data_IF_588771083277
#
_entry.id   IF_588771083277
#
_cell.length_a   1.000
_cell.length_b   1.000
_cell.length_c   1.000
_cell.angle_alpha   90.00
_cell.angle_beta   90.00
_cell.angle_gamma   90.00
#
_symmetry.space_group_name_H-M   'P 1'
#
loop_
_entity.id
_entity.type
_entity.pdbx_description
1 polymer ?
#
# COMPACT_ATOMS: atom_id res chain seq x y z
N UNK A 1 28.41 -0.44 -5.39
CA UNK A 1 27.62 0.75 -5.79
C UNK A 1 27.50 2.23 -5.84
N UNK A 2 26.97 2.44 -7.02
CA UNK A 2 27.07 4.32 -6.85
C UNK A 2 25.72 4.87 -7.42
N UNK A 3 24.94 6.00 -7.04
CA UNK A 3 24.26 6.72 -7.03
C UNK A 3 24.28 7.96 -8.26
N UNK A 4 23.27 7.42 -8.72
CA UNK A 4 23.15 8.74 -10.08
C UNK A 4 22.57 9.38 -10.16
N UNK A 5 22.06 10.57 -10.05
CA UNK A 5 21.01 11.48 -9.82
C UNK A 5 20.77 12.18 -10.78
N UNK A 6 19.66 12.56 -11.23
CA UNK A 6 19.07 13.98 -11.66
C UNK A 6 19.72 13.63 -13.55
N UNK A 7 19.83 12.33 -14.00
CA UNK A 7 19.67 11.86 -15.51
C UNK A 7 18.43 12.67 -16.42
N UNK A 8 18.88 12.94 -16.94
CA UNK A 8 18.09 13.48 -18.02
C UNK A 8 17.68 12.78 -19.46
N UNK A 9 16.47 12.20 -19.50
CA UNK A 9 16.34 11.10 -21.09
C UNK A 9 15.32 11.79 -21.56
N UNK A 10 15.50 12.03 -23.30
CA UNK A 10 14.46 12.02 -24.09
C UNK A 10 13.27 11.45 -23.70
N UNK A 11 12.35 11.60 -24.33
CA UNK A 11 10.96 10.77 -24.78
C UNK A 11 11.11 9.64 -24.92
N UNK A 12 12.43 10.05 -26.64
CA UNK A 12 12.51 8.68 -27.32
C UNK A 12 14.05 8.02 -27.22
N UNK A 13 14.47 8.64 -25.85
CA UNK A 13 15.77 7.98 -25.84
C UNK A 13 15.79 6.63 -24.71
N UNK A 14 16.31 5.71 -24.47
CA UNK A 14 16.49 4.77 -23.95
C UNK A 14 17.61 4.89 -22.50
N UNK A 15 17.30 4.59 -21.18
CA UNK A 15 18.11 5.21 -20.10
C UNK A 15 19.61 4.14 -20.32
N UNK A 16 19.10 2.98 -20.20
CA UNK A 16 20.34 2.39 -20.77
C UNK A 16 21.56 1.95 -21.23
N UNK A 17 20.81 2.58 -22.61
CA UNK A 17 22.07 3.24 -23.57
C UNK A 17 22.47 4.60 -23.09
N UNK A 18 22.28 5.32 -22.17
CA UNK A 18 22.64 6.92 -21.37
C UNK A 18 23.47 6.13 -20.15
N UNK A 19 23.06 4.97 -19.40
CA UNK A 19 23.72 4.19 -18.11
C UNK A 19 25.30 4.01 -18.71
N UNK A 20 25.40 3.31 -19.74
CA UNK A 20 26.44 2.57 -20.78
C UNK A 20 27.44 3.81 -21.05
N UNK A 21 27.08 5.36 -20.91
CA UNK A 21 27.92 6.32 -20.63
C UNK A 21 28.52 6.61 -19.31
N UNK A 22 27.48 6.80 -18.68
CA UNK A 22 27.46 7.22 -16.91
C UNK A 22 28.42 6.25 -16.41
N UNK A 23 28.00 5.21 -16.69
CA UNK A 23 28.71 4.23 -15.26
C UNK A 23 29.30 3.15 -16.70
N UNK A 24 30.24 3.12 -17.60
CA UNK A 24 31.00 1.82 -18.10
C UNK A 24 30.98 0.81 -17.07
N UNK A 25 30.87 -0.33 -17.63
CA UNK A 25 31.04 -1.54 -16.97
C UNK A 25 30.27 -1.95 -15.89
N UNK A 26 29.35 -1.53 -15.82
CA UNK A 26 28.46 -1.58 -14.69
C UNK A 26 27.57 -3.24 -14.93
N UNK A 27 27.73 -3.99 -13.68
CA UNK A 27 26.40 -5.37 -14.23
C UNK A 27 25.30 -4.90 -13.73
N UNK A 28 24.38 -4.26 -12.81
CA UNK A 28 23.23 -4.39 -12.69
C UNK A 28 22.77 -2.48 -12.04
N UNK A 29 21.44 -2.27 -12.75
CA UNK A 29 20.62 -0.82 -12.44
C UNK A 29 19.90 -1.53 -11.50
N UNK A 30 19.36 0.15 -10.55
CA UNK A 30 17.86 -0.37 -10.20
C UNK A 30 17.45 1.48 -10.12
N UNK A 31 16.19 1.49 -10.88
CA UNK A 31 15.76 2.82 -11.09
C UNK A 31 15.06 3.08 -9.52
N UNK A 32 15.47 4.23 -8.72
CA UNK A 32 15.37 4.58 -7.58
C UNK A 32 14.48 5.28 -7.33
N UNK A 33 14.09 6.59 -8.57
CA UNK A 33 13.10 7.61 -8.70
C UNK A 33 12.87 7.95 -10.62
N UNK A 34 12.21 8.08 -11.25
CA UNK A 34 11.91 8.42 -12.12
C UNK A 34 10.41 9.91 -12.13
N UNK A 35 10.82 10.41 -12.77
CA UNK A 35 10.08 11.95 -12.96
C UNK A 35 9.69 12.71 -14.10
N UNK A 36 8.89 13.01 -14.93
CA UNK A 36 8.91 13.91 -15.92
C UNK A 36 9.10 15.45 -16.10
N UNK A 37 9.90 16.03 -16.32
CA UNK A 37 9.98 17.62 -16.31
C UNK A 37 9.77 17.98 -17.40
N UNK A 38 8.47 18.66 -17.49
CA UNK A 38 7.47 19.28 -18.46
C UNK A 38 7.07 20.68 -18.41
N UNK A 39 8.43 21.63 -17.61
CA UNK A 39 8.26 22.89 -17.45
C UNK A 39 8.51 23.73 -18.91
N UNK A 40 9.24 23.32 -19.83
CA UNK A 40 8.97 23.72 -21.08
C UNK A 40 8.47 22.86 -22.10
N UNK A 41 7.08 22.91 -22.39
CA UNK A 41 6.28 22.37 -23.46
C UNK A 41 6.59 21.35 -24.29
N UNK A 42 7.49 22.10 -25.39
CA UNK A 42 8.38 21.44 -26.20
C UNK A 42 9.63 20.47 -25.88
N UNK A 43 9.88 20.55 -24.59
CA UNK A 43 11.16 19.85 -24.26
C UNK A 43 10.84 19.60 -23.19
N UNK A 44 9.98 18.55 -22.83
CA UNK A 44 9.08 17.63 -21.78
C UNK A 44 10.77 16.48 -22.05
N UNK A 45 11.10 15.70 -20.93
CA UNK A 45 11.80 15.04 -20.47
C UNK A 45 11.97 14.22 -19.40
N UNK A 46 12.38 12.93 -19.46
CA UNK A 46 12.21 12.27 -18.21
C UNK A 46 13.56 12.62 -17.27
N UNK A 47 13.65 12.31 -15.74
CA UNK A 47 14.53 12.59 -15.05
C UNK A 47 15.11 11.45 -13.83
N UNK A 48 16.04 10.80 -13.91
CA UNK A 48 15.94 9.37 -12.82
C UNK A 48 16.86 9.79 -12.15
N UNK A 49 16.75 8.93 -10.99
CA UNK A 49 17.94 8.50 -10.16
C UNK A 49 17.92 6.86 -9.82
N UNK A 50 19.26 6.73 -10.17
CA UNK A 50 19.39 5.18 -10.60
C UNK A 50 20.84 5.22 -9.44
N UNK A 51 20.50 3.89 -8.95
CA UNK A 51 21.28 3.33 -8.34
C UNK A 51 22.30 2.18 -9.55
N UNK A 52 23.49 2.21 -9.85
CA UNK A 52 24.37 1.33 -10.48
C UNK A 52 25.17 0.12 -9.85
N UNK A 53 25.29 -0.95 -9.98
CA UNK A 53 26.32 -1.68 -9.64
C UNK A 53 27.19 -2.45 -9.97
N UNK A 54 28.07 -2.72 -9.17
CA UNK A 54 29.20 -3.58 -10.32
C UNK A 54 28.92 -4.68 -10.28
N UNK A 55 29.68 -5.42 -11.46
CA UNK A 55 29.58 -7.06 -11.75
C UNK A 55 29.57 -7.86 -10.71
N UNK A 56 28.37 -8.70 -10.71
CA UNK A 56 28.41 -9.73 -9.53
C UNK A 56 27.98 -8.92 -8.74
N UNK A 57 27.49 -7.93 -8.24
CA UNK A 57 26.68 -7.22 -7.07
C UNK A 57 25.23 -6.81 -8.02
N UNK A 58 23.95 -7.36 -6.83
CA UNK A 58 22.74 -6.75 -7.18
C UNK A 58 21.95 -6.54 -6.23
N UNK A 59 20.68 -5.14 -6.34
CA UNK A 59 19.92 -4.30 -5.60
C UNK A 59 19.57 -5.97 -4.73
N UNK A 60 19.39 -5.75 -3.20
CA UNK A 60 18.66 -6.15 -2.21
C UNK A 60 17.19 -5.68 -2.01
N UNK A 61 16.68 -6.68 -2.55
CA UNK A 61 14.92 -6.66 -2.27
C UNK A 61 14.66 -6.48 -0.82
N UNK A 62 14.00 -6.08 -0.15
CA UNK A 62 13.72 -6.22 0.70
C UNK A 62 12.74 -7.13 1.04
N UNK A 63 13.36 -8.52 1.70
CA UNK A 63 12.70 -9.55 1.76
C UNK A 63 11.82 -9.56 2.96
N UNK A 64 10.52 -10.25 2.97
CA UNK A 64 9.04 -10.10 3.95
C UNK A 64 9.15 -10.84 4.53
N UNK A 65 9.67 -10.57 5.53
CA UNK A 65 9.86 -11.68 7.01
C UNK A 65 8.91 -11.25 7.80
N UNK A 66 7.90 -12.44 7.88
CA UNK A 66 6.74 -13.14 8.49
C UNK A 66 7.35 -14.10 10.21
N UNK A 67 7.36 -12.97 10.90
CA UNK A 67 7.58 -13.75 12.38
C UNK A 67 6.57 -14.96 12.62
N UNK A 68 6.37 -15.74 13.25
CA UNK A 68 5.93 -17.33 13.22
C UNK A 68 5.18 -16.38 14.55
N UNK A 69 3.96 -16.57 14.18
CA UNK A 69 2.80 -16.45 15.23
C UNK A 69 2.89 -16.91 16.89
N UNK A 70 3.48 -18.31 17.04
CA UNK A 70 3.29 -18.54 18.00
C UNK A 70 4.12 -18.33 19.25
N UNK A 71 4.98 -16.82 18.97
CA UNK A 71 5.55 -16.50 19.89
C UNK A 71 4.72 -15.24 20.48
N UNK A 72 3.73 -14.79 20.44
CA UNK A 72 2.65 -14.05 20.45
C UNK A 72 1.67 -14.48 21.75
N UNK A 73 1.72 -13.81 22.60
CA UNK A 73 0.65 -14.74 24.05
C UNK A 73 -0.30 -13.61 24.70
N UNK A 74 -0.10 -12.36 24.04
CA UNK A 74 -1.06 -11.58 24.55
C UNK A 74 -2.68 -11.49 23.95
N UNK A 75 -3.47 -10.23 24.46
CA UNK A 75 -4.79 -9.94 23.76
C UNK A 75 -4.58 -9.91 22.40
N UNK A 76 -5.87 -10.69 21.51
CA UNK A 76 -5.43 -9.71 19.81
C UNK A 76 -5.87 -8.33 19.76
N UNK A 77 -4.87 -7.57 18.98
CA UNK A 77 -4.93 -6.07 18.85
C UNK A 77 -6.94 -5.86 17.93
N UNK A 78 -7.56 -4.91 18.23
CA UNK A 78 -8.83 -4.58 16.85
C UNK A 78 -8.96 -3.68 16.64
N UNK A 79 -8.82 -4.02 15.20
CA UNK A 79 -8.92 -2.69 14.80
C UNK A 79 -10.01 -2.20 13.76
N UNK A 80 -10.25 -1.15 13.98
CA UNK A 80 -11.80 -0.78 13.43
C UNK A 80 -11.92 0.04 11.88
N UNK A 81 -12.19 -0.58 10.96
CA UNK A 81 -12.34 -0.46 9.82
C UNK A 81 -11.55 -0.79 8.69
N UNK A 82 -11.97 -1.49 7.41
CA UNK A 82 -10.71 -2.20 6.55
C UNK A 82 -10.58 -1.47 5.61
N UNK A 83 -10.80 0.20 5.39
CA UNK A 83 -9.64 1.30 5.05
C UNK A 83 -8.05 1.11 5.12
N UNK A 84 -7.46 1.94 3.90
CA UNK A 84 -6.03 1.86 3.65
C UNK A 84 -5.28 1.60 4.96
N UNK A 85 -5.79 2.48 6.04
CA UNK A 85 -4.86 2.40 7.40
C UNK A 85 -5.18 1.05 8.16
N UNK A 86 -6.40 0.64 8.19
CA UNK A 86 -6.91 -0.63 8.89
C UNK A 86 -5.72 -1.74 8.56
N UNK A 87 -6.34 -2.04 6.91
CA UNK A 87 -5.37 -3.25 6.30
C UNK A 87 -3.82 -3.31 6.42
N UNK A 88 -3.47 -1.85 6.82
CA UNK A 88 -1.58 -2.33 6.52
C UNK A 88 -1.69 -1.82 7.90
N UNK A 89 -2.52 -1.89 9.24
CA UNK A 89 -2.28 -2.01 10.33
C UNK A 89 -2.07 -3.61 10.83
N UNK A 90 -3.50 -4.49 9.95
CA UNK A 90 -3.57 -5.65 10.03
C UNK A 90 -2.09 -6.53 9.83
N UNK A 91 -1.75 -5.76 8.46
CA UNK A 91 -0.65 -6.58 7.96
C UNK A 91 0.93 -6.31 8.75
N UNK A 92 1.11 -5.16 8.99
CA UNK A 92 2.14 -4.56 10.47
C UNK A 92 1.84 -5.55 11.31
N UNK A 93 0.93 -6.31 12.05
CA UNK A 93 0.70 -7.11 13.13
C UNK A 93 0.76 -8.46 12.74
N UNK A 94 0.37 -9.08 11.75
CA UNK A 94 0.76 -10.33 11.15
C UNK A 94 1.89 -10.49 10.24
N UNK A 95 2.61 -9.73 10.25
CA UNK A 95 4.23 -9.66 9.63
C UNK A 95 4.96 -9.70 10.81
N UNK A 96 4.28 -9.30 12.38
CA UNK A 96 5.41 -9.45 13.29
C UNK A 96 4.69 -10.98 14.12
N UNK A 97 4.19 -11.78 13.79
CA UNK A 97 3.07 -12.68 14.16
C UNK A 97 2.04 -12.75 15.59
N UNK A 98 2.00 -11.62 15.35
CA UNK A 98 0.61 -10.81 16.26
C UNK A 98 -0.99 -11.39 15.45
N UNK A 99 -1.15 -11.79 16.09
CA UNK A 99 -2.54 -11.98 15.36
C UNK A 99 -3.64 -10.83 16.16
N UNK A 100 -4.87 -10.59 14.97
CA UNK A 100 -5.75 -9.63 15.44
C UNK A 100 -7.14 -9.47 14.88
N UNK A 101 -7.95 -8.83 15.44
CA UNK A 101 -9.23 -8.72 14.96
C UNK A 101 -9.15 -7.28 13.91
N UNK A 102 -9.95 -7.77 12.67
CA UNK A 102 -10.51 -6.06 12.27
C UNK A 102 -12.19 -6.49 11.90
N UNK A 103 -12.16 -4.81 12.31
CA UNK A 103 -13.88 -5.15 12.09
C UNK A 103 -14.48 -3.68 10.90
N UNK A 104 -15.06 -4.59 9.67
CA UNK A 104 -15.54 -3.65 9.15
C UNK A 104 -17.35 -3.63 9.16
N UNK A 105 -17.84 -2.38 8.65
CA UNK A 105 -19.23 -1.86 9.12
C UNK A 105 -19.97 -2.47 7.25
N UNK A 106 -19.39 -1.62 6.65
CA UNK A 106 -19.54 -2.58 5.01
C UNK A 106 -18.93 -4.02 4.69
N UNK A 107 -19.36 -4.08 3.76
CA UNK A 107 -18.94 -5.42 2.87
C UNK A 107 -17.73 -5.67 2.73
N UNK A 108 -17.26 -6.86 2.41
CA UNK A 108 -16.11 -6.40 0.91
C UNK A 108 -15.82 -5.78 0.00
N UNK A 109 -15.15 -5.63 -0.62
CA UNK A 109 -14.64 -4.88 -2.09
C UNK A 109 -15.78 -5.66 -2.78
N UNK A 110 -15.30 -6.95 -3.66
CA UNK A 110 -16.48 -7.60 -4.13
C UNK A 110 -18.35 -7.36 -4.01
N UNK A 111 -18.85 -7.46 -2.48
CA UNK A 111 -20.01 -7.76 -2.47
C UNK A 111 -20.43 -6.28 -2.78
N UNK A 112 -19.14 -5.48 -2.04
CA UNK A 112 -19.57 -3.76 -1.83
C UNK A 112 -20.07 -2.92 -3.43
N UNK A 113 -19.26 -3.61 -3.95
CA UNK A 113 -19.78 -3.06 -6.02
C UNK A 113 -21.46 -2.85 -6.04
N UNK A 114 -22.01 -4.03 -5.56
CA UNK A 114 -23.55 -3.89 -5.78
C UNK A 114 -24.10 -2.71 -5.13
N UNK A 115 -24.26 -2.39 -4.14
CA UNK A 115 -24.24 -1.15 -3.31
C UNK A 115 -23.99 0.04 -4.64
N UNK A 116 -22.90 0.21 -4.55
CA UNK A 116 -22.18 1.29 -5.80
C UNK A 116 -23.42 1.36 -6.76
N UNK A 117 -22.73 0.13 -7.91
CA UNK A 117 -23.88 0.10 -8.75
C UNK A 117 -25.56 0.42 -8.64
N UNK A 118 -25.69 -0.38 -7.56
CA UNK A 118 -27.25 1.02 -7.32
C UNK A 118 -27.69 2.28 -7.25
N UNK A 119 -26.57 2.86 -6.47
CA UNK A 119 -26.51 4.57 -6.57
C UNK A 119 -26.43 4.76 -7.88
N UNK A 120 -25.38 4.41 -8.69
CA UNK A 120 -25.04 5.24 -10.04
C UNK A 120 -25.97 5.25 -10.67
N UNK A 121 -26.55 4.09 -10.71
CA UNK A 121 -27.67 3.51 -11.85
C UNK A 121 -29.04 4.11 -11.35
N UNK A 122 -29.52 4.20 -9.93
CA UNK A 122 -30.62 4.35 -9.62
C UNK A 122 -30.95 5.65 -8.56
N UNK A 123 -29.50 6.08 -8.28
CA UNK A 123 -29.53 7.05 -6.75
C UNK A 123 -29.98 6.50 -5.42
N UNK A 124 -30.16 5.01 -5.81
CA UNK A 124 -30.30 4.16 -4.29
C UNK A 124 -28.71 3.97 -3.33
N UNK A 125 -29.00 5.68 -2.41
CA UNK A 125 -27.64 4.97 -1.56
C UNK A 125 -27.96 4.05 -0.47
N UNK A 126 -26.38 3.32 -0.14
CA UNK A 126 -25.66 2.73 0.29
C UNK A 126 -25.79 3.10 1.72
N UNK A 127 -25.67 3.27 2.84
CA UNK A 127 -24.68 4.05 3.99
C UNK A 127 -23.50 3.58 3.99
N UNK A 128 -23.51 2.02 3.73
CA UNK A 128 -22.65 0.92 4.76
C UNK A 128 -21.90 0.43 3.27
N UNK A 129 -22.60 0.63 2.00
CA UNK A 129 -21.56 0.08 0.83
C UNK A 129 -21.62 0.84 -0.38
N UNK A 130 -20.85 2.13 -0.20
CA UNK A 130 -20.51 3.26 -1.05
C UNK A 130 -19.17 3.70 -1.28
N UNK A 131 -19.17 4.18 -2.46
CA UNK A 131 -17.52 4.57 -3.10
C UNK A 131 -16.68 5.62 -2.10
N UNK A 132 -17.33 6.29 -0.50
CA UNK A 132 -16.24 6.42 -0.10
C UNK A 132 -15.63 5.61 1.21
N UNK A 133 -16.93 4.57 1.49
CA UNK A 133 -16.03 4.00 2.50
C UNK A 133 -16.18 2.26 2.72
N UNK A 134 -15.32 1.21 3.31
CA UNK A 134 -15.40 0.39 3.56
C UNK A 134 -13.89 -0.30 2.82
N UNK A 135 -14.20 -1.85 2.94
CA UNK A 135 -13.03 -2.09 2.43
C UNK A 135 -11.99 -1.84 1.53
N UNK A 136 -10.54 -1.49 1.44
CA UNK A 136 -10.05 -0.76 0.77
C UNK A 136 -10.02 1.03 0.39
N UNK A 137 -11.37 1.69 1.25
CA UNK A 137 -11.60 3.09 1.13
C UNK A 137 -11.66 3.51 -0.50
N UNK A 138 -12.03 4.54 -0.26
CA UNK A 138 -12.31 5.23 -1.94
C UNK A 138 -12.03 5.09 -2.81
N UNK A 139 -10.31 4.42 -2.91
CA UNK A 139 -9.36 4.04 -3.98
C UNK A 139 -9.47 3.02 -4.58
N UNK A 140 -10.44 2.18 -4.45
CA UNK A 140 -10.73 1.41 -5.23
C UNK A 140 -11.46 1.78 -6.42
N UNK A 141 -12.51 2.58 -5.77
CA UNK A 141 -13.19 3.20 -7.34
C UNK A 141 -13.12 4.38 -7.77
N UNK A 142 -11.83 5.36 -7.23
CA UNK A 142 -11.37 6.36 -7.91
C UNK A 142 -10.28 6.04 -9.40
N UNK A 143 -9.52 6.99 -9.46
CA UNK A 143 -8.56 6.70 -10.39
C UNK A 143 -7.34 5.95 -10.04
N UNK A 144 -7.37 5.34 -8.65
CA UNK A 144 -5.79 4.90 -7.91
C UNK A 144 -4.58 5.55 -8.27
N UNK A 145 -4.50 6.91 -8.11
CA UNK A 145 -3.80 7.50 -7.52
C UNK A 145 -3.14 7.61 -5.99
N UNK A 146 -2.07 7.20 -5.79
CA UNK A 146 -1.01 7.03 -5.05
C UNK A 146 -0.19 7.93 -4.27
N UNK A 147 -0.37 9.47 -4.25
CA UNK A 147 -0.55 10.59 -4.09
C UNK A 147 -0.60 11.34 -2.97
N UNK A 148 1.02 11.20 -1.95
CA UNK A 148 0.92 11.86 -0.79
C UNK A 148 2.01 13.31 -0.70
N UNK A 149 1.47 14.16 -0.04
CA UNK A 149 2.19 15.02 0.71
C UNK A 149 3.01 15.20 1.83
N UNK A 150 2.44 13.59 2.36
CA UNK A 150 3.84 13.23 3.42
C UNK A 150 5.28 12.78 2.95
N UNK A 151 6.26 13.13 3.78
CA UNK A 151 7.82 13.10 3.61
C UNK A 151 7.55 12.05 4.40
N UNK A 152 7.71 10.76 4.28
CA UNK A 152 7.64 9.66 5.61
C UNK A 152 8.73 8.66 4.77
N UNK A 153 9.12 7.56 5.85
CA UNK A 153 10.26 6.76 5.80
C UNK A 153 9.42 5.30 5.58
N UNK A 154 8.02 5.34 6.20
CA UNK A 154 7.25 4.77 5.42
C UNK A 154 6.65 3.75 4.14
N UNK A 155 6.92 5.13 3.09
CA UNK A 155 6.73 5.16 1.78
C UNK A 155 6.83 4.09 1.46
N UNK A 156 8.16 3.90 1.02
CA UNK A 156 8.41 2.48 0.31
C UNK A 156 8.05 1.68 0.89
N UNK A 157 7.61 1.13 1.84
CA UNK A 157 6.90 0.33 2.56
C UNK A 157 5.75 -0.35 2.28
N UNK A 158 5.02 0.53 2.69
CA UNK A 158 3.49 1.27 1.55
C UNK A 158 3.50 0.56 0.12
N UNK A 159 4.19 1.28 -0.94
CA UNK A 159 4.64 0.76 -2.00
C UNK A 159 5.04 -1.04 -2.34
N UNK A 160 6.46 -1.14 -1.65
CA UNK A 160 6.62 -2.44 -1.80
C UNK A 160 5.64 -3.62 -1.49
N UNK A 161 4.56 -2.83 -0.58
CA UNK A 161 3.36 -4.25 -0.27
C UNK A 161 2.68 -4.66 -0.71
N UNK A 162 1.92 -3.11 -1.98
CA UNK A 162 0.83 -3.31 -2.63
C UNK A 162 1.55 -3.66 -4.04
N UNK A 163 2.87 -3.49 -4.45
CA UNK A 163 3.27 -4.39 -5.53
C UNK A 163 3.80 -6.30 -5.48
N UNK A 164 3.99 -6.42 -3.97
CA UNK A 164 3.80 -7.61 -3.56
C UNK A 164 2.53 -8.23 -3.79
N UNK A 165 1.04 -7.60 -3.76
CA UNK A 165 -0.38 -8.26 -4.07
C UNK A 165 -0.57 -7.80 -5.02
N UNK A 166 0.19 -7.21 -6.04
CA UNK A 166 0.08 -7.42 -7.28
C UNK A 166 -0.42 -5.96 -7.86
N UNK A 167 0.44 -5.10 -6.98
CA UNK A 167 0.36 -3.59 -8.04
C UNK A 167 1.60 -3.52 -8.86
N UNK A 168 1.54 -2.70 -9.84
CA UNK A 168 3.21 -2.59 -10.55
C UNK A 168 3.96 -2.06 -10.08
N UNK A 169 5.26 -2.73 -10.57
CA UNK A 169 5.76 -2.63 -9.63
C UNK A 169 6.69 -0.89 -9.81
N UNK A 170 6.65 -0.10 -11.06
CA UNK A 170 6.56 1.05 -11.54
C UNK A 170 6.33 2.14 -9.76
N UNK A 171 5.49 1.45 -9.35
CA UNK A 171 4.65 2.73 -8.23
C UNK A 171 5.96 2.85 -7.38
N UNK A 172 6.85 1.93 -7.15
CA UNK A 172 8.20 1.94 -6.38
C UNK A 172 9.01 3.77 -6.10
N UNK A 173 9.26 4.02 -7.53
CA UNK A 173 9.83 4.67 -8.41
C UNK A 173 9.32 5.90 -9.13
N UNK A 174 8.02 5.78 -9.38
CA UNK A 174 7.40 7.11 -10.25
C UNK A 174 7.39 8.25 -8.87
N UNK A 175 7.42 9.18 -9.28
CA UNK A 175 7.15 10.59 -8.68
C UNK A 175 5.99 10.50 -7.95
N UNK A 176 4.76 10.11 -8.85
CA UNK A 176 3.36 10.24 -9.00
C UNK A 176 2.92 9.15 -9.50
N UNK A 177 2.91 8.08 -8.32
CA UNK A 177 2.63 6.57 -8.75
C UNK A 177 1.05 6.29 -8.94
N UNK A 178 0.34 5.91 -9.84
CA UNK A 178 -0.94 5.28 -9.79
C UNK A 178 -1.24 4.38 -10.48
N UNK A 179 -1.60 3.42 -9.93
CA UNK A 179 -1.88 2.12 -9.79
C UNK A 179 -2.99 1.55 -10.71
N UNK A 180 -4.18 2.09 -11.00
CA UNK A 180 -5.84 2.28 -11.54
C UNK A 180 -6.45 1.51 -11.12
N UNK A 181 -7.64 1.84 -11.07
CA UNK A 181 -9.00 1.23 -10.37
C UNK A 181 -9.19 -0.16 -10.51
N UNK A 182 -8.69 -1.01 -11.85
CA UNK A 182 -8.61 -1.94 -11.68
C UNK A 182 -7.61 -2.99 -11.19
N UNK A 183 -6.70 -2.51 -11.08
CA UNK A 183 -5.35 -3.41 -10.11
C UNK A 183 -5.26 -3.19 -9.19
N UNK A 184 -5.86 -1.60 -8.48
CA UNK A 184 -6.20 -2.10 -6.94
C UNK A 184 -7.23 -2.47 -6.18
N UNK A 185 -8.08 -2.92 -7.34
CA UNK A 185 -9.33 -3.48 -6.92
C UNK A 185 -8.90 -5.00 -6.69
N UNK A 186 -7.73 -5.52 -7.30
CA UNK A 186 -7.33 -7.17 -7.36
C UNK A 186 -6.50 -7.02 -6.50
N UNK A 187 -5.84 -5.49 -6.09
CA UNK A 187 -4.20 -6.04 -5.06
C UNK A 187 -5.49 -6.29 -3.22
N UNK A 188 -6.53 -5.90 -3.02
CA UNK A 188 -7.00 -5.78 -2.01
C UNK A 188 -7.73 -7.11 -1.51
N UNK A 189 -8.17 -7.40 -2.42
CA UNK A 189 -8.56 -8.91 -2.15
C UNK A 189 -7.40 -9.97 -1.58
N UNK A 190 -6.38 -10.05 -2.71
CA UNK A 190 -5.53 -10.76 -2.13
C UNK A 190 -4.22 -10.31 -0.71
N UNK A 191 -4.56 -9.03 -0.53
CA UNK A 191 -4.23 -8.48 0.95
C UNK A 191 -5.05 -9.03 1.77
N UNK A 192 -6.49 -8.83 1.58
CA UNK A 192 -6.90 -9.91 2.46
C UNK A 192 -6.92 -11.45 2.90
N UNK A 193 -6.67 -11.75 1.53
CA UNK A 193 -6.76 -13.48 2.01
C UNK A 193 -5.21 -13.94 2.30
N UNK A 194 -4.22 -12.86 2.44
CA UNK A 194 -2.79 -13.22 2.87
C UNK A 194 -2.82 -13.00 4.59
N UNK A 195 -3.99 -11.66 5.06
CA UNK A 195 -4.09 -11.13 6.37
C UNK A 195 -4.92 -12.49 6.99
N UNK A 196 -5.96 -13.33 6.30
CA UNK A 196 -6.47 -14.13 6.81
C UNK A 196 -5.99 -15.54 6.79
N UNK A 197 -4.81 -15.88 6.07
CA UNK A 197 -3.93 -17.18 6.23
C UNK A 197 -3.27 -16.80 7.47
N UNK A 198 -2.81 -15.58 7.60
CA UNK A 198 -1.61 -15.56 8.98
C UNK A 198 -2.55 -14.86 9.74
N UNK A 199 -3.29 -15.18 10.76
CA UNK A 199 -4.03 -15.26 11.82
C UNK A 199 -4.97 -14.02 12.07
N UNK A 200 -5.29 -12.74 11.09
CA UNK A 200 -6.22 -11.88 11.33
C UNK A 200 -7.65 -12.42 10.74
N UNK A 201 -8.18 -12.26 11.40
CA UNK A 201 -9.68 -12.57 11.55
C UNK A 201 -10.70 -10.94 11.37
N UNK A 202 -11.49 -11.15 10.05
CA UNK A 202 -11.58 -10.10 9.48
C UNK A 202 -13.41 -9.99 9.46
N UNK A 203 -14.16 -8.93 10.47
CA UNK A 203 -16.01 -9.16 10.43
C UNK A 203 -16.18 -8.17 9.38
N UNK A 204 -16.52 -8.36 8.22
CA UNK A 204 -17.52 -7.67 7.63
C UNK A 204 -19.03 -7.19 8.04
N UNK A 205 -19.82 -6.59 7.38
CA UNK A 205 -20.78 -6.14 7.82
C UNK A 205 -21.33 -5.90 9.51
N UNK A 206 -20.02 -5.67 10.23
CA UNK A 206 -19.65 -5.67 11.51
C UNK A 206 -19.46 -3.86 12.42
N UNK A 207 -20.55 -2.90 12.27
CA UNK A 207 -20.17 -2.10 13.13
C UNK A 207 -19.78 -2.03 15.12
N UNK A 208 -18.59 -1.57 15.17
CA UNK A 208 -18.44 -0.97 16.53
C UNK A 208 -19.08 0.02 16.74
N UNK A 209 -20.06 0.02 17.80
CA UNK A 209 -20.44 1.31 18.75
C UNK A 209 -20.00 1.71 19.71
N UNK A 210 -19.52 1.06 20.49
CA UNK A 210 -19.07 1.72 21.37
C UNK A 210 -17.81 0.97 22.00
N UNK A 211 -16.91 1.45 22.68
CA UNK A 211 -15.66 0.80 23.57
C UNK A 211 -16.48 0.67 24.83
N UNK A 212 -16.31 -0.47 25.62
CA UNK A 212 -16.66 -0.49 27.13
C UNK A 212 -14.92 -0.26 27.95
N UNK A 213 -15.55 0.68 28.66
CA UNK A 213 -13.79 1.08 29.28
C UNK A 213 -14.03 0.62 30.97
N UNK A 214 -13.17 -0.11 31.70
CA UNK A 214 -13.13 0.03 33.20
C UNK A 214 -11.93 0.98 34.09
N UNK A 215 -12.32 2.00 34.69
CA UNK A 215 -11.63 2.67 35.42
C UNK A 215 -10.57 1.75 36.30
N UNK A 216 -9.48 1.22 36.23
CA UNK A 216 -8.71 0.56 36.82
C UNK A 216 -8.01 1.81 38.42
N UNK A 217 -8.90 1.42 39.46
CA UNK A 217 -8.99 2.38 40.33
C UNK A 217 -7.51 2.54 41.60
N UNK A 218 -6.61 2.03 40.70
CA UNK A 218 -5.02 1.94 41.37
C UNK A 218 -4.42 2.76 40.12
N UNK A 219 -4.64 3.17 38.72
CA UNK A 219 -4.00 3.65 37.69
C UNK A 219 -4.86 4.50 37.12
N UNK A 220 -4.09 5.75 36.80
CA UNK A 220 -4.91 6.55 35.79
C UNK A 220 -5.35 5.89 34.36
N UNK A 221 -5.27 4.93 33.63
CA UNK A 221 -5.21 4.51 32.87
C UNK A 221 -6.64 3.50 32.53
N UNK A 222 -7.46 3.90 31.83
CA UNK A 222 -8.65 3.12 31.83
C UNK A 222 -8.42 2.11 31.02
N UNK A 223 -8.80 0.67 31.27
CA UNK A 223 -8.65 -0.31 30.39
C UNK A 223 -9.70 -0.37 29.38
N UNK A 224 -9.96 -0.96 27.78
CA UNK A 224 -11.07 -1.43 27.20
C UNK A 224 -11.32 -3.08 27.88
N UNK A 225 -12.44 -3.45 27.63
CA UNK A 225 -12.67 -4.73 28.40
C UNK A 225 -13.60 -5.43 27.51
N UNK A 226 -14.23 -4.33 26.36
CA UNK A 226 -15.59 -5.19 25.63
C UNK A 226 -15.72 -4.38 24.59
#
# INVERSE_FOLDING_TARGET
>A
MKILNDIKIELDQDLEEQLQWLAPGYGHYRVVKQSVDARQRHRAHFVYSVEVYDQGEAPQKPEFKLEPATHYKGPKPIIIGAGPAGLFAALRFVERGVPCLLFERGSESVARMKGINRFWRYGELDTRNNVCYGEGGAGLYSDGKLITRIKSPHIPYVMNRLVQFGAPEEIEYIANPHVGSDRIRRVIPKMREFLLQHGCEIHFDTQIKRLLTEKNSQNTKSAVIG
#
